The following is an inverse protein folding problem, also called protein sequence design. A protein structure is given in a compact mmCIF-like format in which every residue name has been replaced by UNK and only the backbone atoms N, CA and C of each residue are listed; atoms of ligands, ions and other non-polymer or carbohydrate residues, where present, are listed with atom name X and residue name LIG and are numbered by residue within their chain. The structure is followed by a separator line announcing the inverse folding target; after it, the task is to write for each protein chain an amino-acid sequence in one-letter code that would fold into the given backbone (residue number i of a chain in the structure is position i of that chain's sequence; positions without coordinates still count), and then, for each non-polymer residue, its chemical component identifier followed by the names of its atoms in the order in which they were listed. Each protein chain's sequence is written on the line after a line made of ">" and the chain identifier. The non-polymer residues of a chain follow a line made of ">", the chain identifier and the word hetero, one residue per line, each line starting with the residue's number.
data_IF_376658211450
#
_entry.id   IF_376658211450
#
_cell.length_a   1.000
_cell.length_b   1.000
_cell.length_c   1.000
_cell.angle_alpha   90.00
_cell.angle_beta   90.00
_cell.angle_gamma   90.00
#
_symmetry.space_group_name_H-M   'P 1'
#
loop_
_entity.id
_entity.type
_entity.pdbx_description
1 polymer ?
#
# COMPACT_ATOMS: atom_id res chain seq x y z
N UNK A 1 -10.95 -8.39 16.10
CA UNK A 1 -11.23 -9.39 14.85
C UNK A 1 -12.52 -9.00 14.27
N UNK A 2 -12.62 -9.83 13.11
CA UNK A 2 -13.51 -9.34 12.16
C UNK A 2 -15.12 -9.33 12.69
N UNK A 3 -16.34 -8.78 11.34
CA UNK A 3 -17.44 -9.42 12.01
C UNK A 3 -17.70 -10.95 12.70
N UNK A 4 -17.04 -11.60 11.73
CA UNK A 4 -17.19 -12.93 12.28
C UNK A 4 -15.51 -13.73 13.13
N UNK A 5 -16.07 -14.90 14.00
CA UNK A 5 -14.62 -15.00 14.70
C UNK A 5 -13.45 -15.52 13.11
N UNK A 6 -12.54 -15.63 13.84
CA UNK A 6 -11.01 -15.67 13.32
C UNK A 6 -10.69 -17.21 12.10
N UNK A 7 -11.66 -18.14 13.02
CA UNK A 7 -11.58 -19.43 11.97
C UNK A 7 -12.66 -19.48 10.55
N UNK A 8 -13.83 -18.34 10.39
CA UNK A 8 -14.51 -18.18 9.75
C UNK A 8 -13.92 -17.91 8.08
N UNK A 9 -12.70 -17.18 8.78
CA UNK A 9 -12.04 -16.49 6.99
C UNK A 9 -11.14 -17.34 6.81
N UNK A 10 -11.16 -17.35 5.30
CA UNK A 10 -9.82 -17.95 4.57
C UNK A 10 -8.39 -17.29 4.72
N UNK A 11 -7.43 -17.74 4.99
CA UNK A 11 -5.73 -17.15 5.36
C UNK A 11 -5.07 -16.73 3.78
N UNK A 12 -6.05 -17.01 2.82
CA UNK A 12 -5.33 -16.56 1.42
C UNK A 12 -6.11 -16.14 0.84
N UNK A 13 -5.80 -15.28 -0.27
CA UNK A 13 -6.42 -14.45 -0.92
C UNK A 13 -6.65 -15.86 -2.96
N UNK A 14 -7.62 -15.65 -2.90
CA UNK A 14 -8.62 -16.71 -3.98
C UNK A 14 -7.92 -16.78 -5.06
N UNK A 15 -7.56 -17.66 -6.05
CA UNK A 15 -6.83 -17.22 -7.43
C UNK A 15 -7.75 -16.36 -8.20
N UNK A 16 -9.11 -16.65 -8.34
CA UNK A 16 -10.15 -15.89 -9.24
C UNK A 16 -10.32 -14.41 -8.62
N UNK A 17 -9.46 -13.88 -7.67
CA UNK A 17 -9.72 -12.33 -7.56
C UNK A 17 -8.52 -12.33 -8.11
N UNK A 18 -7.12 -13.22 -8.09
CA UNK A 18 -5.94 -12.55 -7.93
C UNK A 18 -5.95 -13.13 -9.77
N UNK A 19 -6.40 -13.15 -10.12
CA UNK A 19 -6.60 -13.54 -11.69
C UNK A 19 -7.82 -12.58 -12.65
N UNK A 20 -8.38 -11.87 -11.87
CA UNK A 20 -9.18 -10.40 -12.07
C UNK A 20 -10.45 -11.87 -13.13
N UNK A 21 -11.44 -12.27 -12.53
CA UNK A 21 -12.32 -13.77 -13.15
C UNK A 21 -12.88 -14.20 -12.29
N UNK A 22 -13.38 -13.37 -11.10
CA UNK A 22 -14.46 -13.47 -10.11
C UNK A 22 -16.03 -13.67 -10.74
N UNK A 23 -16.20 -12.79 -11.81
CA UNK A 23 -17.48 -12.90 -12.64
C UNK A 23 -17.85 -11.52 -12.26
N UNK A 24 -17.53 -10.61 -11.63
CA UNK A 24 -17.86 -9.79 -10.84
C UNK A 24 -17.05 -8.29 -11.03
N UNK A 25 -17.83 -7.70 -12.50
CA UNK A 25 -16.90 -6.78 -13.14
C UNK A 25 -15.89 -5.71 -12.35
N UNK A 26 -17.17 -5.00 -11.22
CA UNK A 26 -16.20 -4.47 -10.71
C UNK A 26 -14.94 -4.51 -9.89
N UNK A 27 -14.81 -6.23 -9.45
CA UNK A 27 -13.74 -6.30 -8.59
C UNK A 27 -12.27 -7.09 -9.55
N UNK A 28 -12.86 -7.66 -11.12
CA UNK A 28 -12.26 -7.97 -11.84
C UNK A 28 -11.40 -6.77 -12.73
N UNK A 29 -12.25 -5.63 -13.07
CA UNK A 29 -11.76 -3.92 -13.52
C UNK A 29 -10.49 -3.84 -12.65
N UNK A 30 -11.12 -3.92 -10.95
CA UNK A 30 -10.69 -3.41 -9.82
C UNK A 30 -9.03 -4.29 -9.64
N UNK A 31 -8.48 -5.70 -10.01
CA UNK A 31 -7.77 -6.15 -10.04
C UNK A 31 -6.77 -6.10 -11.16
N UNK A 32 -7.43 -5.78 -12.46
CA UNK A 32 -6.80 -5.33 -13.74
C UNK A 32 -6.01 -3.84 -13.42
N UNK A 33 -6.57 -3.33 -13.33
CA UNK A 33 -6.04 -1.61 -12.80
C UNK A 33 -4.71 -1.37 -12.29
N UNK A 34 -4.79 -2.34 -11.10
CA UNK A 34 -3.97 -2.47 -9.90
C UNK A 34 -2.72 -2.93 -10.50
N UNK A 35 -2.69 -4.28 -11.23
CA UNK A 35 -1.54 -4.81 -12.07
C UNK A 35 -1.26 -4.26 -12.90
N UNK A 36 -2.28 -3.30 -13.91
CA UNK A 36 -1.52 -2.89 -15.09
C UNK A 36 -0.86 -1.32 -14.40
N UNK A 37 -1.51 -0.51 -13.46
CA UNK A 37 -1.22 0.87 -13.36
C UNK A 37 -0.25 0.76 -11.65
N UNK A 38 -0.42 -0.06 -10.85
CA UNK A 38 0.10 -0.52 -9.82
C UNK A 38 -0.98 1.18 -9.11
N UNK A 39 -1.96 1.49 -9.30
CA UNK A 39 -2.88 2.52 -8.69
C UNK A 39 -4.44 2.12 -8.57
N UNK A 40 -4.67 2.73 -7.70
CA UNK A 40 -6.47 1.98 -7.79
C UNK A 40 -7.05 3.47 -7.02
N UNK A 41 -8.07 3.75 -7.39
CA UNK A 41 -8.79 4.38 -6.78
C UNK A 41 -9.50 4.50 -5.25
N UNK A 42 -9.26 5.16 -4.44
CA UNK A 42 -10.16 4.98 -3.37
C UNK A 42 -11.46 4.22 -3.16
N UNK A 43 -12.18 4.53 -3.55
CA UNK A 43 -13.48 3.74 -4.01
C UNK A 43 -13.54 2.04 -4.80
N UNK A 44 -12.66 2.42 -5.84
CA UNK A 44 -12.40 0.55 -5.77
C UNK A 44 -11.51 -0.01 -4.88
N UNK A 45 -10.56 0.26 -4.25
CA UNK A 45 -9.91 -0.04 -2.93
C UNK A 45 -10.79 -0.71 -1.97
N UNK A 46 -11.89 0.06 -1.56
CA UNK A 46 -12.95 0.12 -0.49
C UNK A 46 -13.89 -1.35 -1.52
N UNK A 47 -14.44 -0.84 -2.14
CA UNK A 47 -15.46 -2.22 -2.99
C UNK A 47 -14.50 -3.15 -3.13
N UNK A 48 -12.93 -3.35 -3.72
CA UNK A 48 -12.52 -4.74 -3.50
C UNK A 48 -12.45 -5.45 -2.02
N UNK A 49 -11.85 -4.74 -0.98
CA UNK A 49 -12.09 -4.72 0.38
C UNK A 49 -12.80 -5.45 0.82
N UNK A 50 -14.24 -4.97 0.36
CA UNK A 50 -15.95 -5.11 0.92
C UNK A 50 -15.80 -6.16 0.23
N UNK A 51 -15.57 -6.43 -1.23
CA UNK A 51 -15.89 -7.46 -1.35
C UNK A 51 -14.81 -9.52 -1.19
N UNK A 52 -13.77 -8.98 -0.72
CA UNK A 52 -13.00 -9.90 0.09
C UNK A 52 -12.92 -10.43 0.98
N UNK A 53 -13.63 -9.55 1.90
CA UNK A 53 -13.98 -9.76 3.62
C UNK A 53 -15.20 -10.28 3.55
N UNK A 54 -15.89 -9.31 3.04
CA UNK A 54 -17.63 -9.92 3.76
C UNK A 54 -18.31 -10.89 2.24
N UNK A 55 -17.97 -10.89 1.01
CA UNK A 55 -18.59 -11.84 -0.36
C UNK A 55 -17.45 -12.91 0.48
N UNK A 56 -16.30 -13.18 -0.09
CA UNK A 56 -14.90 -14.58 -0.14
C UNK A 56 -14.69 -14.56 1.21
N UNK A 57 -15.52 -13.92 2.25
CA UNK A 57 -14.88 -14.78 3.98
C UNK A 57 -12.90 -14.76 3.84
N UNK A 58 -12.67 -13.88 3.21
CA UNK A 58 -11.01 -13.64 2.99
C UNK A 58 -10.55 -13.07 4.54
N UNK A 59 -9.99 -13.49 5.16
CA UNK A 59 -9.66 -12.43 6.62
C UNK A 59 -8.69 -11.15 6.25
N UNK A 60 -9.04 -10.05 6.48
CA UNK A 60 -8.43 -8.50 6.12
C UNK A 60 -7.09 -8.90 5.49
N UNK A 61 -5.96 -9.19 6.71
CA UNK A 61 -4.59 -8.43 6.72
C UNK A 61 -4.28 -9.71 5.39
N UNK A 62 -4.84 -10.57 4.88
CA UNK A 62 -4.28 -11.30 3.60
C UNK A 62 -4.63 -10.51 1.93
N UNK A 63 -5.76 -9.94 2.58
CA UNK A 63 -6.50 -8.66 1.22
C UNK A 63 -4.86 -7.63 1.17
N UNK A 64 -5.31 -7.04 2.54
CA UNK A 64 -3.99 -6.03 2.47
C UNK A 64 -2.70 -5.84 2.60
N UNK A 65 -2.27 -7.25 2.67
CA UNK A 65 -1.21 -7.69 2.58
C UNK A 65 -0.72 -7.86 0.75
N UNK A 66 -1.69 -8.52 0.23
CA UNK A 66 -1.50 -8.59 -1.15
C UNK A 66 -1.87 -7.32 -1.63
N UNK A 67 -2.91 -6.54 -1.58
CA UNK A 67 -2.76 -4.65 -1.94
C UNK A 67 -1.69 -3.86 -2.16
N UNK A 68 -1.21 -4.09 -1.07
CA UNK A 68 -0.11 -3.30 -0.53
C UNK A 68 1.24 -3.87 -1.68
N UNK A 69 1.33 -4.96 -2.38
CA UNK A 69 2.38 -5.39 -2.44
C UNK A 69 2.71 -4.48 -4.02
N UNK A 70 1.50 -4.44 -4.46
CA UNK A 70 1.15 -4.05 -5.94
C UNK A 70 0.88 -2.52 -6.59
N UNK A 71 0.70 -1.90 -5.06
CA UNK A 71 0.55 -0.51 -4.76
C UNK A 71 1.81 0.55 -5.16
N UNK A 72 1.53 1.56 -6.11
CA UNK A 72 3.08 2.29 -6.36
C UNK A 72 2.76 3.52 -4.78
N UNK A 73 1.97 3.49 -4.48
CA UNK A 73 1.11 4.49 -3.22
C UNK A 73 1.75 3.86 -1.61
N UNK A 74 1.55 2.39 -2.01
CA UNK A 74 1.35 1.41 -0.76
C UNK A 74 1.45 2.07 0.70
N UNK A 75 1.22 2.53 1.18
CA UNK A 75 1.51 2.34 3.21
C UNK A 75 0.73 1.75 3.79
N UNK A 76 1.70 0.71 4.65
CA UNK A 76 1.55 -0.02 5.43
C UNK A 76 0.06 0.32 6.45
N UNK A 77 0.25 1.56 7.10
CA UNK A 77 -0.74 1.80 8.20
C UNK A 77 -1.96 2.50 7.55
N UNK A 78 -2.03 3.35 6.64
CA UNK A 78 -3.11 3.62 5.72
C UNK A 78 -4.00 2.25 5.37
N UNK A 79 -2.98 1.63 4.73
CA UNK A 79 -3.78 0.66 3.83
C UNK A 79 -4.57 -0.71 5.09
N UNK A 80 -3.64 -0.72 5.93
CA UNK A 80 -4.24 -1.88 6.60
C UNK A 80 -5.64 -1.18 7.80
N UNK A 81 -5.09 0.15 7.87
CA UNK A 81 -6.00 0.30 9.25
C UNK A 81 -7.39 0.98 7.71
N UNK A 82 -7.51 0.98 6.59
CA UNK A 82 -8.78 1.03 5.65
C UNK A 82 -9.43 -0.36 5.29
N UNK A 83 -8.24 -1.30 5.44
CA UNK A 83 -8.97 -2.62 4.96
C UNK A 83 -9.66 -3.08 6.92
N UNK A 84 -9.18 -2.85 8.12
CA UNK A 84 -9.80 -3.18 9.17
C UNK A 84 -10.84 -2.35 8.91
N UNK A 85 -11.06 -1.31 8.96
CA UNK A 85 -12.14 0.09 8.73
C UNK A 85 -13.57 -0.66 7.57
N UNK A 86 -13.02 -0.96 6.57
CA UNK A 86 -13.73 -1.68 5.64
C UNK A 86 -14.12 -3.53 6.45
N UNK A 87 -13.54 -3.74 7.01
CA UNK A 87 -13.73 -4.90 7.48
C UNK A 87 -14.78 -5.00 8.56
N UNK A 88 -14.81 -3.73 9.79
CA UNK A 88 -15.41 -3.71 10.68
C UNK A 88 -14.95 -3.79 11.97
N UNK A 89 -13.81 -4.46 12.25
CA UNK A 89 -13.13 -4.72 13.14
C UNK A 89 -12.92 -3.84 14.49
N UNK A 90 -13.44 -2.67 14.41
CA UNK A 90 -13.42 -1.95 15.42
C UNK A 90 -14.59 -1.24 16.13
N UNK A 91 -16.05 -1.23 14.96
CA UNK A 91 -16.92 -1.08 14.65
C UNK A 91 -18.20 -2.13 14.52
N UNK A 92 -17.98 -3.06 14.72
CA UNK A 92 -18.99 -4.09 13.98
C UNK A 92 -19.39 -3.31 13.28
N UNK A 93 -19.31 -2.35 11.99
CA UNK A 93 -20.06 -2.10 11.08
C UNK A 93 -18.93 -2.48 9.22
N UNK A 94 -19.54 -3.22 8.92
CA UNK A 94 -19.17 -3.60 7.40
C UNK A 94 -18.98 -2.26 6.82
N UNK A 95 -18.06 -2.11 6.10
CA UNK A 95 -18.23 -1.20 4.65
C UNK A 95 -18.73 -2.26 3.64
N UNK A 96 -19.95 -1.75 3.30
CA UNK A 96 -20.72 -2.77 1.86
C UNK A 96 -20.73 -1.69 0.76
N UNK A 97 -21.31 -2.18 -0.50
CA UNK A 97 -21.46 -1.82 -1.95
C UNK A 97 -22.09 -2.30 -2.38
N UNK A 98 -23.00 -2.25 -3.12
CA UNK A 98 -24.29 -2.84 -4.28
C UNK A 98 -23.75 -2.49 -5.96
N UNK A 99 -24.72 -3.16 -6.64
CA UNK A 99 -24.37 -2.78 -7.87
C UNK A 99 -24.94 -1.00 -8.31
N UNK A 100 -25.90 -0.80 -7.71
CA UNK A 100 -26.30 0.65 -8.35
C UNK A 100 -25.82 1.53 -7.46
N UNK A 101 -24.51 1.39 -6.67
CA UNK A 101 -23.58 1.63 -5.83
C UNK A 101 -22.15 1.79 -6.74
N UNK A 102 -22.05 0.89 -7.57
CA UNK A 102 -20.99 0.92 -8.65
C UNK A 102 -21.99 2.02 -9.76
N UNK A 103 -22.51 1.81 -10.15
CA UNK A 103 -23.13 2.42 -11.40
C UNK A 103 -23.38 3.80 -11.10
N UNK A 104 -23.46 4.22 -10.07
CA UNK A 104 -23.29 6.06 -10.11
C UNK A 104 -21.96 6.05 -9.81
N UNK A 105 -20.94 5.44 -9.30
CA UNK A 105 -19.60 5.91 -9.21
C UNK A 105 -18.01 5.41 -10.34
N UNK A 106 -18.81 4.38 -11.09
CA UNK A 106 -17.69 3.76 -11.99
C UNK A 106 -18.39 4.19 -13.02
N UNK A 107 -17.08 3.92 -14.27
CA UNK A 107 -17.64 3.79 -15.67
C UNK A 107 -18.45 2.52 -16.02
N UNK A 108 -18.94 2.71 -17.06
CA UNK A 108 -20.05 1.09 -17.64
C UNK A 108 -19.45 -0.22 -17.69
N UNK A 109 -17.98 -0.15 -17.72
CA UNK A 109 -17.25 -1.29 -17.91
C UNK A 109 -16.81 -2.08 -16.80
N UNK A 110 -17.38 -1.24 -15.61
CA UNK A 110 -17.06 -2.30 -13.89
C UNK A 110 -18.55 -2.34 -13.55
N UNK A 111 -19.68 -1.98 -14.21
CA UNK A 111 -21.20 -2.14 -13.67
C UNK A 111 -21.28 -3.75 -13.85
N UNK A 112 -22.03 -4.30 -12.50
CA UNK A 112 -22.17 -5.55 -12.37
C UNK A 112 -22.87 -5.82 -12.19
N UNK A 113 -24.45 -5.94 -13.12
CA UNK A 113 -26.15 -5.80 -12.56
C UNK A 113 -26.00 -7.79 -12.73
N UNK A 114 -26.39 -8.25 -12.19
CA UNK A 114 -26.69 -9.67 -12.19
C UNK A 114 -26.09 -10.41 -11.32
N UNK A 115 -24.70 -9.47 -10.37
CA UNK A 115 -23.69 -10.52 -9.61
C UNK A 115 -23.91 -10.78 -8.32
N UNK A 116 -23.17 -11.36 -7.02
CA UNK A 116 -23.62 -11.43 -5.93
C UNK A 116 -23.63 -10.21 -5.43
N UNK A 117 -23.21 -8.86 -5.92
CA UNK A 117 -23.32 -7.63 -5.26
C UNK A 117 -24.86 -6.84 -5.77
N UNK A 118 -25.39 -7.82 -6.86
CA UNK A 118 -26.69 -6.72 -7.34
C UNK A 118 -27.76 -7.35 -6.35
N UNK A 119 -27.66 -6.79 -4.64
CA UNK A 119 -28.39 -7.08 -4.15
C UNK A 119 -28.79 -5.71 -3.04
N UNK A 120 -30.01 -6.11 -1.98
CA UNK A 120 -30.27 -4.96 -1.30
C UNK A 120 -29.17 -4.81 -0.35
N UNK A 121 -28.54 -3.60 0.64
CA UNK A 121 -27.84 -3.28 1.64
C UNK A 121 -28.03 -4.69 2.53
N UNK A 122 -29.50 -4.42 2.77
CA UNK A 122 -29.63 -5.18 4.19
C UNK A 122 -29.27 -6.82 3.37
N UNK A 123 -29.70 -8.11 2.36
CA UNK A 123 -29.48 -9.38 2.26
C UNK A 123 -27.63 -9.15 2.34
N UNK A 124 -27.00 -7.70 1.84
CA UNK A 124 -25.66 -7.81 1.93
C UNK A 124 -24.91 -7.93 3.09
N UNK A 125 -25.28 -7.00 4.24
CA UNK A 125 -25.11 -6.94 5.71
C UNK A 125 -25.29 -8.12 6.35
N UNK A 126 -26.65 -8.95 6.14
CA UNK A 126 -26.69 -10.19 6.42
C UNK A 126 -25.86 -11.40 5.82
N UNK A 127 -25.50 -11.47 4.35
CA UNK A 127 -24.30 -12.01 3.87
C UNK A 127 -23.00 -11.73 4.62
N UNK A 128 -22.84 -10.49 4.99
CA UNK A 128 -21.46 -10.15 5.82
C UNK A 128 -21.35 -10.78 7.25
N UNK A 129 -22.49 -11.04 8.00
CA UNK A 129 -22.30 -11.32 9.12
C UNK A 129 -22.48 -13.10 9.32
N UNK A 130 -23.22 -13.88 8.01
CA UNK A 130 -22.89 -15.42 8.25
C UNK A 130 -21.65 -15.49 7.42
N UNK A 131 -21.29 -16.90 7.71
CA UNK A 131 -20.03 -17.82 7.69
C UNK A 131 -20.05 -17.82 6.57
N UNK A 132 -19.26 -18.16 5.52
CA UNK A 132 -19.27 -19.13 4.18
C UNK A 132 -20.08 -20.34 4.36
N UNK A 133 -21.10 -19.93 3.75
CA UNK A 133 -21.52 -21.45 3.40
C UNK A 133 -21.14 -22.66 2.59
N UNK A 134 -20.92 -23.64 3.28
CA UNK A 134 -20.03 -24.83 2.46
C UNK A 134 -21.24 -25.11 1.64
N UNK A 135 -20.89 -24.43 0.56
CA UNK A 135 -21.24 -24.52 -1.05
C UNK A 135 -20.43 -26.13 -0.98
N UNK A 136 -21.06 -27.16 -1.08
CA UNK A 136 -21.13 -29.01 -1.50
C UNK A 136 -19.76 -28.26 -3.09
N UNK A 137 -18.54 -28.55 -2.70
CA UNK A 137 -17.69 -28.26 -4.42
C UNK A 137 -17.80 -27.78 -5.00
N UNK A 138 -18.05 -26.76 -5.44
CA UNK A 138 -19.13 -26.14 -6.59
C UNK A 138 -17.86 -27.06 -7.68
N UNK A 139 -18.05 -27.98 -8.81
CA UNK A 139 -17.43 -28.03 -9.94
C UNK A 139 -16.84 -26.52 -10.31
N UNK A 140 -15.49 -26.62 -10.71
CA UNK A 140 -15.01 -25.14 -11.39
C UNK A 140 -15.96 -24.68 -12.33
N UNK A 141 -16.96 -23.76 -12.26
CA UNK A 141 -17.27 -22.97 -13.34
C UNK A 141 -17.20 -23.59 -14.56
N UNK A 142 -17.81 -24.84 -14.70
CA UNK A 142 -18.10 -25.34 -16.15
C UNK A 142 -18.11 -24.39 -17.19
N UNK A 143 -16.62 -24.11 -18.08
CA UNK A 143 -16.58 -23.00 -19.02
C UNK A 143 -18.48 -23.37 -19.43
N UNK A 144 -19.53 -22.06 -19.95
CA UNK A 144 -20.08 -22.02 -20.28
C UNK A 144 -20.09 -22.65 -21.73
N UNK A 145 -20.64 -23.58 -21.69
CA UNK A 145 -20.89 -24.36 -22.78
C UNK A 145 -21.70 -23.91 -24.53
N UNK A 146 -20.31 -23.23 -25.33
CA UNK A 146 -20.69 -23.08 -26.48
C UNK A 146 -22.00 -22.23 -26.91
N UNK A 147 -21.47 -21.05 -26.53
CA UNK A 147 -21.82 -20.26 -27.30
C UNK A 147 -21.19 -17.80 -27.14
N UNK A 148 -19.92 -17.92 -26.75
CA UNK A 148 -18.94 -17.13 -27.44
C UNK A 148 -18.14 -17.14 -27.03
N UNK A 149 -16.72 -17.90 -27.36
CA UNK A 149 -15.30 -17.64 -27.15
C UNK A 149 -15.18 -17.22 -28.12
N UNK A 150 -15.07 -15.63 -27.43
CA UNK A 150 -14.05 -14.75 -28.09
C UNK A 150 -13.45 -14.32 -26.69
N UNK A 151 -12.12 -14.78 -26.78
CA UNK A 151 -11.28 -14.46 -25.98
C UNK A 151 -10.82 -15.24 -24.65
N UNK A 152 -10.36 -16.36 -24.72
CA UNK A 152 -9.06 -16.82 -23.68
C UNK A 152 -8.12 -15.45 -22.98
N UNK A 153 -8.46 -14.08 -23.06
CA UNK A 153 -7.41 -12.99 -23.11
C UNK A 153 -7.98 -12.64 -21.89
N UNK A 154 -8.85 -12.94 -20.88
CA UNK A 154 -9.17 -12.46 -19.59
C UNK A 154 -8.75 -12.40 -18.56
N UNK A 155 -7.86 -13.87 -18.67
CA UNK A 155 -7.01 -13.98 -17.26
C UNK A 155 -6.48 -12.79 -17.24
N UNK A 156 -5.59 -12.36 -16.03
CA UNK A 156 -4.36 -11.37 -16.05
C UNK A 156 -3.36 -12.42 -14.87
N UNK A 157 -2.70 -11.95 -15.58
CA UNK A 157 -1.18 -12.82 -14.59
C UNK A 157 -1.01 -12.05 -13.76
N UNK A 158 -1.17 -12.04 -12.09
CA UNK A 158 -0.49 -11.39 -11.30
C UNK A 158 0.96 -11.18 -11.31
N UNK A 159 1.53 -9.64 -11.30
CA UNK A 159 2.77 -9.50 -11.19
C UNK A 159 3.71 -9.85 -9.87
N UNK A 160 4.85 -11.02 -9.94
CA UNK A 160 5.45 -11.30 -9.06
C UNK A 160 5.79 -10.28 -8.13
N UNK A 161 5.49 -10.94 -6.98
CA UNK A 161 6.04 -10.28 -5.54
C UNK A 161 7.39 -10.39 -5.29
N UNK A 162 8.21 -9.40 -5.42
CA UNK A 162 9.64 -9.86 -5.03
C UNK A 162 10.44 -9.35 -3.75
N UNK A 163 10.99 -9.71 -2.48
CA UNK A 163 11.89 -9.30 -1.80
C UNK A 163 13.31 -9.15 -2.68
N UNK A 164 13.63 -8.81 -3.56
CA UNK A 164 15.17 -8.55 -4.20
C UNK A 164 14.83 -7.60 -4.94
N UNK A 165 15.64 -6.44 -5.44
CA UNK A 165 14.96 -5.43 -6.63
C UNK A 165 16.04 -5.82 -7.70
N UNK A 166 14.93 -5.77 -8.64
CA UNK A 166 15.40 -5.90 -10.33
C UNK A 166 16.82 -5.41 -10.17
N UNK A 167 17.76 -6.42 -11.05
CA UNK A 167 18.88 -5.83 -11.65
C UNK A 167 19.33 -4.79 -12.22
N UNK A 168 17.99 -4.50 -13.11
CA UNK A 168 18.37 -3.23 -13.60
C UNK A 168 18.27 -1.73 -12.95
N UNK A 169 18.02 -1.83 -11.49
CA UNK A 169 17.87 -0.65 -10.51
C UNK A 169 19.13 -0.33 -10.23
N UNK A 170 20.27 -1.20 -10.77
CA UNK A 170 21.72 -1.27 -10.60
C UNK A 170 21.91 -1.30 -9.06
N UNK A 171 21.72 -1.05 -7.95
CA UNK A 171 21.82 -1.27 -6.31
C UNK A 171 22.81 -1.98 -6.07
N UNK A 172 23.71 -1.22 -5.79
CA UNK A 172 25.10 -1.37 -4.88
C UNK A 172 24.70 -2.76 -3.56
N UNK A 173 26.53 -3.14 -3.49
CA UNK A 173 26.16 -3.57 -1.94
C UNK A 173 26.81 -2.52 -1.52
N UNK A 174 26.55 -2.37 0.01
CA UNK A 174 26.94 -1.48 1.15
C UNK A 174 28.41 -1.42 0.97
N UNK A 175 29.18 0.19 0.97
CA UNK A 175 30.63 0.30 0.79
C UNK A 175 31.13 1.17 1.83
N UNK A 176 32.28 0.66 2.28
CA UNK A 176 32.59 1.48 3.73
C UNK A 176 33.20 2.72 3.01
N UNK A 177 34.06 2.47 1.63
CA UNK A 177 34.86 3.27 1.43
C UNK A 177 34.56 4.64 1.08
N UNK A 178 33.10 4.07 0.33
CA UNK A 178 32.21 5.49 -0.46
C UNK A 178 31.91 7.12 1.11
N UNK A 179 31.70 6.27 1.92
CA UNK A 179 31.49 7.21 3.21
C UNK A 179 32.53 7.32 4.48
N UNK A 180 33.70 6.83 4.31
CA UNK A 180 34.59 6.64 5.25
C UNK A 180 34.96 8.05 5.34
N UNK A 181 34.86 8.83 6.66
CA UNK A 181 35.15 10.03 7.55
C UNK A 181 34.60 10.96 6.89
N UNK A 182 33.43 10.67 6.17
CA UNK A 182 32.16 11.83 5.79
C UNK A 182 30.78 12.09 6.30
N UNK A 183 30.24 12.73 6.37
CA UNK A 183 28.79 12.78 6.85
C UNK A 183 27.69 12.00 5.92
N UNK A 184 27.04 11.19 6.32
CA UNK A 184 25.97 10.81 5.53
C UNK A 184 24.62 11.15 5.78
N UNK A 185 23.76 11.57 4.37
CA UNK A 185 22.55 11.69 4.62
C UNK A 185 21.85 10.51 3.61
N UNK A 186 20.80 9.41 4.41
CA UNK A 186 20.07 8.26 4.46
C UNK A 186 18.61 8.87 3.67
N UNK A 187 18.67 8.62 2.39
CA UNK A 187 17.06 8.16 1.98
C UNK A 187 16.72 7.35 1.72
N UNK A 188 15.36 6.61 2.17
CA UNK A 188 14.89 5.70 2.00
C UNK A 188 13.15 5.85 1.03
N UNK A 189 12.18 4.57 0.87
CA UNK A 189 11.57 4.38 -0.36
C UNK A 189 10.33 5.34 0.28
N UNK A 190 9.99 6.04 1.25
CA UNK A 190 9.28 6.30 1.92
C UNK A 190 9.53 7.81 2.31
N UNK A 191 10.57 8.02 1.97
CA UNK A 191 11.13 9.94 1.62
C UNK A 191 11.77 10.10 0.95
N UNK A 192 11.39 10.00 -0.31
CA UNK A 192 11.87 10.56 -1.90
C UNK A 192 11.13 11.99 -2.34
N UNK A 193 11.26 12.53 -1.51
CA UNK A 193 10.72 14.13 -1.53
C UNK A 193 12.47 14.60 -1.51
N UNK A 194 12.22 16.19 -1.77
CA UNK A 194 13.15 16.44 -2.04
C UNK A 194 14.55 16.87 -0.61
N UNK A 195 15.80 16.82 -0.52
CA UNK A 195 16.89 16.69 0.55
C UNK A 195 16.29 17.70 0.90
N UNK A 196 17.18 17.42 2.21
CA UNK A 196 17.15 18.96 3.11
C UNK A 196 18.15 20.13 2.34
N UNK A 197 17.28 21.38 2.85
CA UNK A 197 18.22 22.37 1.76
C UNK A 197 19.45 23.14 2.65
N UNK A 198 19.79 22.32 3.77
CA UNK A 198 21.00 22.74 4.86
C UNK A 198 22.28 21.22 4.87
N UNK A 199 22.13 20.80 3.30
CA UNK A 199 22.74 19.80 4.16
C UNK A 199 24.38 20.18 3.63
N UNK A 200 25.85 19.58 4.87
CA UNK A 200 26.72 20.27 4.27
C UNK A 200 27.15 19.69 3.13
N UNK A 201 28.37 20.68 2.21
CA UNK A 201 28.34 20.28 1.40
C UNK A 201 29.12 18.99 0.52
N UNK A 202 29.80 18.66 1.88
CA UNK A 202 30.55 17.11 1.38
C UNK A 202 29.75 16.40 1.58
N UNK A 203 28.31 16.05 2.71
CA UNK A 203 27.52 15.02 2.61
C UNK A 203 27.43 14.13 1.52
N UNK A 204 27.54 12.74 1.34
CA UNK A 204 27.12 12.23 0.89
C UNK A 204 25.86 11.59 1.10
N UNK A 205 25.22 11.45 0.10
CA UNK A 205 23.59 11.03 -0.32
C UNK A 205 23.40 9.59 -0.34
N UNK A 206 22.97 8.49 0.41
CA UNK A 206 23.19 6.97 0.03
C UNK A 206 21.37 6.76 0.36
N UNK A 207 20.88 5.99 -0.79
CA UNK A 207 19.52 5.84 -1.03
C UNK A 207 19.91 4.19 -0.23
N UNK A 208 19.31 3.75 0.37
CA UNK A 208 18.91 2.78 1.29
C UNK A 208 17.46 2.24 0.92
N UNK A 209 18.12 0.60 0.33
CA UNK A 209 16.47 -0.34 0.70
C UNK A 209 16.89 -1.43 1.70
N UNK A 210 16.25 -1.38 2.27
CA UNK A 210 16.55 -2.49 3.42
C UNK A 210 15.87 -4.27 3.30
N UNK A 211 16.80 -5.12 3.25
CA UNK A 211 15.82 -6.32 2.66
C UNK A 211 15.63 -6.60 3.57
N UNK A 212 15.83 -6.69 4.75
CA UNK A 212 15.19 -7.19 6.15
C UNK A 212 13.64 -6.75 6.09
N UNK A 213 13.29 -5.71 5.55
CA UNK A 213 11.70 -4.78 5.90
C UNK A 213 11.52 -5.60 4.27
N UNK A 214 11.84 -6.23 2.93
CA UNK A 214 11.50 -6.71 1.73
C UNK A 214 11.52 -7.82 1.98
N UNK A 215 12.23 -8.61 2.68
CA UNK A 215 11.51 -10.13 2.63
C UNK A 215 10.25 -10.27 3.75
N UNK A 216 9.25 -9.86 4.31
CA UNK A 216 8.46 -9.19 4.99
C UNK A 216 7.04 -8.57 4.23
N UNK A 217 8.11 -7.52 3.52
CA UNK A 217 7.09 -6.93 2.54
C UNK A 217 6.93 -7.00 1.00
N UNK A 218 7.44 -8.27 0.28
CA UNK A 218 8.01 -8.06 -1.00
C UNK A 218 6.83 -6.63 -1.82
N UNK A 219 7.41 -6.31 -2.92
CA UNK A 219 6.91 -5.58 -4.06
C UNK A 219 7.13 -6.20 -5.46
N UNK A 220 5.81 -5.76 -5.68
CA UNK A 220 5.52 -5.49 -7.21
C UNK A 220 7.25 -4.66 -8.09
N UNK A 221 7.72 -5.43 -9.64
CA UNK A 221 8.11 -4.88 -10.21
C UNK A 221 8.21 -3.45 -10.29
N UNK A 222 6.90 -3.46 -10.61
CA UNK A 222 6.46 -1.76 -10.98
C UNK A 222 6.86 -0.39 -9.96
N UNK A 223 6.56 -1.67 -8.51
CA UNK A 223 7.01 -0.82 -7.35
C UNK A 223 7.89 -0.54 -7.27
N UNK A 224 9.23 -1.64 -7.48
CA UNK A 224 10.73 -0.96 -7.24
C UNK A 224 10.79 -0.47 -8.34
N UNK A 225 10.47 -0.32 -9.29
CA UNK A 225 11.14 0.52 -10.66
C UNK A 225 10.66 2.31 -10.39
N UNK A 226 9.43 2.60 -9.82
CA UNK A 226 8.90 3.36 -9.40
C UNK A 226 9.62 4.09 -8.19
N UNK A 227 9.73 3.81 -7.03
CA UNK A 227 10.56 4.24 -5.74
C UNK A 227 12.17 4.16 -6.35
N UNK A 228 12.68 3.14 -7.10
CA UNK A 228 13.70 3.22 -7.82
C UNK A 228 14.63 4.11 -8.42
N UNK A 229 13.49 4.78 -9.41
CA UNK A 229 13.52 6.00 -10.39
C UNK A 229 13.84 6.98 -9.46
N UNK A 230 13.28 7.65 -8.66
CA UNK A 230 13.34 8.45 -7.74
C UNK A 230 14.35 8.63 -6.68
N UNK A 231 14.27 7.59 -6.27
CA UNK A 231 15.41 7.18 -5.55
C UNK A 231 17.15 7.34 -6.63
N UNK A 232 17.04 7.03 -7.51
CA UNK A 232 17.91 7.37 -8.59
C UNK A 232 18.10 9.01 -8.85
N UNK A 233 17.80 9.40 -8.89
CA UNK A 233 17.37 11.41 -9.10
C UNK A 233 18.01 12.08 -8.06
N UNK A 234 17.56 10.93 -6.49
CA UNK A 234 18.19 12.19 -5.29
C UNK A 234 20.18 11.34 -4.68
N UNK A 235 20.07 10.08 -5.09
CA UNK A 235 21.49 9.88 -4.67
C UNK A 235 22.02 8.75 -5.54
N UNK A 236 22.93 9.53 -6.23
CA UNK A 236 24.41 8.56 -6.73
C UNK A 236 24.70 7.23 -6.33
N UNK A 237 24.43 6.82 -5.13
CA UNK A 237 24.79 5.69 -4.26
C UNK A 237 23.95 5.13 -3.89
N UNK A 238 23.57 4.09 -4.15
CA UNK A 238 21.75 3.18 -3.74
C UNK A 238 22.24 1.86 -3.16
N UNK A 239 22.42 1.55 -2.33
CA UNK A 239 21.58 -0.03 -1.36
C UNK A 239 21.25 -0.50 -1.05
N UNK A 240 21.59 -1.95 -1.52
CA UNK A 240 20.65 -2.87 -0.76
C UNK A 240 21.32 -4.12 -0.20
N UNK A 241 20.46 -4.13 0.76
CA UNK A 241 21.49 -4.92 2.10
C UNK A 241 20.58 -5.06 3.20
N UNK A 242 20.89 -6.40 4.22
CA UNK A 242 20.63 -5.98 5.64
C UNK A 242 21.22 -5.03 6.41
N UNK A 243 20.24 -4.72 7.74
CA UNK A 243 20.88 -3.86 8.48
C UNK A 243 22.03 -3.64 9.12
N UNK A 244 22.57 -4.90 8.86
CA UNK A 244 23.85 -5.59 9.58
C UNK A 244 25.19 -5.21 8.59
N UNK A 245 24.49 -5.50 7.55
CA UNK A 245 25.46 -5.37 6.34
C UNK A 245 25.39 -3.67 6.10
N UNK A 246 24.78 -2.99 5.62
CA UNK A 246 24.54 -1.14 6.16
C UNK A 246 24.97 -0.49 6.90
N UNK A 247 25.09 -0.92 8.50
CA UNK A 247 25.33 -0.67 9.38
C UNK A 247 27.01 -1.15 9.46
N UNK A 248 27.63 -1.91 9.43
CA UNK A 248 28.82 -2.35 9.11
C UNK A 248 29.56 -1.51 8.30
N UNK A 249 28.91 -1.13 6.60
CA UNK A 249 29.68 0.19 5.79
C UNK A 249 29.85 1.79 6.74
N UNK A 250 28.60 1.67 7.08
CA UNK A 250 28.36 2.85 7.90
C UNK A 250 29.02 3.30 9.01
N UNK A 251 29.19 2.06 9.74
CA UNK A 251 30.55 2.32 10.90
C UNK A 251 31.93 3.20 10.47
N UNK A 252 32.02 3.55 9.55
CA UNK A 252 32.93 3.95 8.86
C UNK A 252 32.91 5.75 8.83
N UNK A 253 31.69 5.84 8.46
CA UNK A 253 30.93 7.40 8.39
C UNK A 253 31.49 8.20 9.53
N UNK A 254 31.86 9.50 9.32
CA UNK A 254 31.74 10.76 10.37
C UNK A 254 30.41 10.54 11.32
N UNK A 255 29.23 11.08 10.29
CA UNK A 255 28.01 11.16 10.87
C UNK A 255 27.00 10.58 10.16
N UNK A 256 25.80 9.81 10.42
CA UNK A 256 25.02 9.64 9.39
C UNK A 256 23.26 9.89 10.39
N UNK A 257 22.56 10.22 8.87
CA UNK A 257 21.36 11.03 9.39
C UNK A 257 20.18 10.66 8.38
N UNK A 258 18.86 10.85 8.86
CA UNK A 258 18.03 10.54 8.24
C UNK A 258 16.99 11.09 8.42
N UNK A 259 15.46 11.14 7.97
CA UNK A 259 14.40 11.19 8.48
C UNK A 259 13.72 9.86 9.02
N UNK A 260 13.22 10.04 10.39
CA UNK A 260 12.37 9.24 10.62
C UNK A 260 11.12 8.22 10.00
N UNK A 261 11.03 7.00 10.20
CA UNK A 261 10.08 6.05 9.35
C UNK A 261 9.70 5.01 9.88
N UNK A 262 8.35 5.50 10.38
CA UNK A 262 7.96 3.81 11.12
C UNK A 262 8.08 2.48 10.73
N UNK A 263 7.65 2.56 9.38
CA UNK A 263 8.30 1.13 8.88
C UNK A 263 9.39 0.33 8.84
N UNK A 264 10.52 1.37 9.20
CA UNK A 264 12.13 1.39 9.15
C UNK A 264 12.22 1.50 10.61
N UNK A 265 11.36 1.65 11.76
CA UNK A 265 12.04 2.20 13.20
C UNK A 265 12.62 0.81 13.66
N UNK A 266 12.64 -0.40 13.26
CA UNK A 266 13.29 -1.59 14.17
C UNK A 266 15.11 -1.73 14.03
N UNK A 267 15.29 -0.87 12.27
CA UNK A 267 16.71 -1.01 11.86
C UNK A 267 17.07 0.62 11.71
N UNK A 268 16.51 1.70 11.12
CA UNK A 268 16.68 2.72 10.76
C UNK A 268 17.10 3.65 11.91
N UNK A 269 16.53 3.31 12.85
CA UNK A 269 16.89 3.88 13.96
C UNK A 269 18.27 3.86 14.58
N UNK A 270 18.72 2.19 14.53
CA UNK A 270 19.87 2.04 15.04
C UNK A 270 21.23 2.29 13.51
N UNK A 271 20.97 2.84 12.48
CA UNK A 271 21.71 3.34 11.33
C UNK A 271 21.79 4.87 11.43
N UNK A 272 20.99 5.42 11.85
CA UNK A 272 21.31 7.03 11.62
C UNK A 272 20.36 7.82 13.27
N UNK A 273 21.12 8.75 12.79
CA UNK A 273 20.58 10.00 13.69
C UNK A 273 19.25 10.45 13.63
N UNK A 274 17.96 10.03 13.47
CA UNK A 274 16.69 10.35 12.74
C UNK A 274 16.42 11.73 13.04
N UNK A 275 15.90 12.62 11.67
CA UNK A 275 15.04 13.63 12.41
C UNK A 275 13.46 13.83 12.42
N UNK A 276 12.34 14.53 12.79
CA UNK A 276 11.17 14.44 12.42
C UNK A 276 10.87 14.13 11.21
N UNK A 277 9.99 13.60 10.62
CA UNK A 277 9.31 14.15 9.27
C UNK A 277 8.20 15.05 9.09
N UNK A 278 8.77 16.16 8.72
CA UNK A 278 7.99 17.30 8.23
C UNK A 278 6.71 16.93 8.30
N UNK A 279 5.47 17.32 9.06
CA UNK A 279 3.68 17.49 9.19
C UNK A 279 3.57 18.70 7.90
N UNK A 280 2.38 17.41 7.00
CA UNK A 280 2.02 18.18 5.98
C UNK A 280 0.74 19.10 7.02
N UNK A 281 0.31 19.00 8.35
CA UNK A 281 -1.03 19.57 8.87
C UNK A 281 -0.38 20.05 10.06
N UNK A 282 -0.57 21.35 10.51
CA UNK A 282 -0.30 21.70 12.07
C UNK A 282 -0.85 20.24 13.45
N UNK A 283 0.16 20.63 14.24
CA UNK A 283 -0.75 19.24 15.50
C UNK A 283 -2.00 20.25 16.18
N UNK A 284 -2.59 19.00 16.29
CA UNK A 284 -4.03 19.19 16.80
C UNK A 284 -3.97 18.91 18.01
N UNK A 285 -3.68 19.98 19.15
CA UNK A 285 -3.16 19.52 21.02
C UNK A 285 -4.53 18.58 21.38
N UNK A 286 -5.64 18.77 20.94
CA UNK A 286 -7.22 18.13 21.39
C UNK A 286 -7.45 17.23 20.49
N UNK A 287 -7.38 15.63 21.78
CA UNK A 287 -8.27 14.78 20.98
C UNK A 287 -9.64 15.21 19.92
N UNK A 288 -9.67 14.25 18.92
CA UNK A 288 -10.61 14.62 18.31
C UNK A 288 -11.19 13.17 18.38
N UNK A 289 -12.97 13.02 18.43
CA UNK A 289 -13.71 11.54 18.27
C UNK A 289 -13.83 11.12 16.98
N UNK A 290 -13.62 12.37 15.85
CA UNK A 290 -13.80 11.66 14.64
C UNK A 290 -12.90 12.61 13.61
N UNK A 291 -12.76 11.56 12.45
CA UNK A 291 -11.79 12.30 11.30
C UNK A 291 -12.21 13.62 10.83
N UNK A 292 -13.58 13.88 10.58
CA UNK A 292 -14.22 15.59 10.09
C UNK A 292 -13.91 16.45 11.41
N UNK A 293 -13.43 16.24 12.69
CA UNK A 293 -13.26 16.91 13.85
C UNK A 293 -11.97 17.15 13.50
N UNK A 294 -11.20 16.50 13.69
CA UNK A 294 -9.50 16.62 13.28
C UNK A 294 -9.71 16.95 12.05
N UNK A 295 -9.98 16.67 10.55
CA UNK A 295 -9.66 17.29 9.63
C UNK A 295 -10.09 19.51 10.23
N UNK A 296 -11.18 19.77 10.44
CA UNK A 296 -11.67 20.63 10.33
C UNK A 296 -10.90 21.70 11.00
N UNK A 297 -10.20 21.20 11.82
CA UNK A 297 -8.86 21.64 12.91
C UNK A 297 -7.81 21.81 12.01
N UNK A 298 -7.27 20.47 11.78
CA UNK A 298 -5.85 20.59 11.04
C UNK A 298 -5.93 21.54 9.37
N UNK A 299 -7.23 21.84 9.20
CA UNK A 299 -6.87 22.21 7.75
C UNK A 299 -7.46 23.55 7.84
N UNK A 300 -7.91 24.03 9.39
CA UNK A 300 -8.35 25.63 9.43
C UNK A 300 -7.60 26.51 9.01
N UNK A 301 -7.95 27.41 8.08
CA UNK A 301 -7.25 28.51 7.00
C UNK A 301 -6.22 27.93 6.22
N UNK A 302 -6.71 26.89 5.65
CA UNK A 302 -5.88 26.43 4.32
C UNK A 302 -6.70 26.08 3.21
N UNK A 303 -6.24 26.89 2.49
CA UNK A 303 -7.61 26.87 1.28
C UNK A 303 -7.45 26.77 0.53
N UNK A 304 -5.79 26.60 0.30
CA UNK A 304 -5.05 25.47 -1.35
C UNK A 304 -4.00 24.74 -1.13
N UNK A 305 -3.94 23.92 -1.43
CA UNK A 305 -2.35 23.55 -1.91
C UNK A 305 -0.90 24.20 -1.45
N UNK A 306 -1.36 25.34 -1.70
CA UNK A 306 0.17 26.21 -1.52
C UNK A 306 0.27 26.60 -0.21
N UNK A 307 -1.11 26.79 0.52
CA UNK A 307 -1.03 27.25 2.00
C UNK A 307 -0.72 25.96 3.23
N UNK A 308 -0.95 24.98 2.42
CA UNK A 308 -0.29 23.60 2.97
C UNK A 308 1.32 23.52 3.41
N UNK A 309 1.65 23.67 2.28
CA UNK A 309 3.36 23.99 1.32
C UNK A 309 3.94 24.92 2.13
N UNK A 310 3.41 26.27 1.80
CA UNK A 310 4.37 27.29 2.86
C UNK A 310 4.17 27.12 4.76
N UNK A 311 3.01 26.71 5.11
CA UNK A 311 3.36 25.95 6.63
C UNK A 311 4.63 25.59 6.79
N UNK A 312 5.37 24.55 5.90
CA UNK A 312 5.94 23.92 5.95
C UNK A 312 7.37 24.40 5.70
N UNK A 313 7.45 25.77 5.12
CA UNK A 313 8.75 26.62 4.17
C UNK A 313 8.79 27.89 5.37
N UNK A 314 9.21 27.62 7.13
CA UNK A 314 9.99 28.32 7.68
C UNK A 314 10.55 27.67 9.10
N UNK A 315 11.79 27.63 9.50
CA UNK A 315 13.02 27.98 8.72
C UNK A 315 13.90 26.91 9.12
N UNK A 316 15.23 26.89 8.37
CA UNK A 316 16.58 26.07 8.64
C UNK A 316 16.80 26.57 10.65
N UNK A 317 17.36 25.87 11.36
CA UNK A 317 18.03 25.37 12.30
C UNK A 317 19.76 25.30 11.90
#
# INVERSE_FOLDING_TARGET
>A
DGLLPEAAYAGQLPDDIRQACTGVPVVDEAVRTLYATGMLHNHARMWLASYVVHVRKVHWRSGADWLYGHLLDGDLASNHLSWQWVAGTGSGKPYLFNADNVARYAPAAWHSPGSVIDASYEALDRLARQPAQRRPSQPPLQPASDRNRLNDSRLVVEPRLSAEPPDELGLMVPDAAVVSGRDVWLVHPWRLGELPAALPADTVVIGIFLADFHRAWPWSGQRWRFAGSRMAALAAQRWHGDAVAIGAALAAARSVRSIVEPHLAPWLARLATCEAAPALFPSVDRRCDSFSQWWARASRGLDSAADLLAVNEVPAW
#
